data_IF_380527381355
#
_entry.id   IF_380527381355
#
_cell.length_a   1.000
_cell.length_b   1.000
_cell.length_c   1.000
_cell.angle_alpha   90.00
_cell.angle_beta   90.00
_cell.angle_gamma   90.00
#
_symmetry.space_group_name_H-M   'P 1'
#
loop_
_entity.id
_entity.type
_entity.pdbx_description
1 polymer ?
#
# COMPACT_ATOMS: atom_id res chain seq x y z
N UNK A 1 6.14 60.53 -9.30
CA UNK A 1 5.52 61.65 -8.27
C UNK A 1 6.37 62.98 -8.13
N UNK A 2 7.21 62.88 -7.33
CA UNK A 2 8.39 63.91 -6.74
C UNK A 2 8.78 64.51 -7.94
N UNK A 3 9.53 63.86 -8.56
CA UNK A 3 9.96 64.87 -10.10
C UNK A 3 9.20 65.60 -10.75
N UNK A 4 7.86 65.14 -10.97
CA UNK A 4 6.51 66.27 -11.35
C UNK A 4 6.45 67.03 -10.66
N UNK A 5 6.43 66.24 -9.20
CA UNK A 5 6.06 67.96 -7.90
C UNK A 5 6.92 69.14 -7.60
N UNK A 6 8.55 68.41 -8.42
CA UNK A 6 9.68 69.25 -8.55
C UNK A 6 9.74 70.23 -9.69
N UNK A 7 9.16 69.86 -10.89
CA UNK A 7 9.21 70.15 -11.80
C UNK A 7 7.95 71.64 -11.92
N UNK A 8 7.17 71.11 -11.28
CA UNK A 8 6.04 72.31 -10.60
C UNK A 8 6.03 73.53 -9.79
N UNK A 9 6.78 73.33 -9.15
CA UNK A 9 7.51 73.99 -7.99
C UNK A 9 8.49 75.28 -9.09
N UNK A 10 9.70 74.22 -9.66
CA UNK A 10 10.50 75.33 -10.28
C UNK A 10 9.49 76.36 -11.51
N UNK A 11 8.78 75.59 -11.85
CA UNK A 11 8.30 76.73 -13.05
C UNK A 11 7.38 77.20 -12.88
N UNK A 12 5.90 77.12 -12.02
CA UNK A 12 4.70 77.39 -11.98
C UNK A 12 4.70 78.09 -10.25
N UNK A 13 5.97 77.68 -9.74
CA UNK A 13 5.85 78.06 -8.33
C UNK A 13 4.32 77.79 -7.29
N UNK A 14 4.03 76.62 -7.66
CA UNK A 14 3.22 76.05 -7.14
C UNK A 14 3.59 74.69 -6.19
N UNK A 15 3.51 74.89 -4.94
CA UNK A 15 3.66 73.85 -3.78
C UNK A 15 2.55 72.80 -4.04
N UNK A 16 3.22 71.84 -4.30
CA UNK A 16 2.41 70.18 -4.10
C UNK A 16 2.94 69.96 -2.73
N UNK A 17 2.11 69.22 -2.33
CA UNK A 17 2.50 68.02 -1.14
C UNK A 17 2.64 66.74 -1.63
N UNK A 18 4.40 66.57 -1.42
CA UNK A 18 4.87 65.30 -1.67
C UNK A 18 4.73 63.86 -0.44
N UNK A 19 4.92 64.78 0.42
CA UNK A 19 5.11 63.87 1.71
C UNK A 19 4.07 62.70 2.02
N UNK A 20 2.69 63.32 1.79
CA UNK A 20 1.33 62.63 2.11
C UNK A 20 1.03 61.59 1.05
N UNK A 21 1.39 61.69 -0.09
CA UNK A 21 1.51 60.44 -0.85
C UNK A 21 2.23 59.83 -0.69
N UNK A 22 4.08 59.94 -0.39
CA UNK A 22 4.81 59.07 -0.10
C UNK A 22 4.89 58.30 0.93
N UNK A 23 4.35 58.84 1.93
CA UNK A 23 3.95 58.30 3.48
C UNK A 23 2.89 57.40 3.27
N UNK A 24 1.72 57.74 2.07
CA UNK A 24 0.47 56.45 2.47
C UNK A 24 1.02 55.42 1.49
N UNK A 25 1.66 55.85 0.39
CA UNK A 25 2.70 54.55 -0.16
C UNK A 25 3.53 53.78 0.58
N UNK A 26 4.18 54.15 1.42
CA UNK A 26 4.57 53.49 1.71
C UNK A 26 4.18 52.65 3.16
N UNK A 27 2.83 53.21 3.03
CA UNK A 27 2.26 52.70 4.48
C UNK A 27 1.58 51.30 3.96
N UNK A 28 0.90 51.74 2.42
CA UNK A 28 0.18 50.42 1.82
C UNK A 28 0.76 49.75 1.40
N UNK A 29 2.19 49.79 1.29
CA UNK A 29 3.19 48.64 0.58
C UNK A 29 3.28 48.10 2.24
N UNK A 30 3.71 48.20 3.05
CA UNK A 30 4.00 48.23 4.46
C UNK A 30 2.62 47.24 4.98
N UNK A 31 1.42 47.33 4.88
CA UNK A 31 0.34 46.95 5.20
C UNK A 31 0.21 45.87 4.42
N UNK A 32 0.37 45.71 3.01
CA UNK A 32 -0.12 44.81 1.99
C UNK A 32 0.49 43.39 2.14
N UNK A 33 2.41 43.76 2.15
CA UNK A 33 3.39 42.91 2.53
C UNK A 33 2.98 42.14 3.51
N UNK A 34 2.77 42.93 4.66
CA UNK A 34 2.62 42.13 6.32
C UNK A 34 1.13 41.72 5.82
N UNK A 35 0.04 41.85 5.36
CA UNK A 35 -1.10 41.55 5.16
C UNK A 35 -0.42 39.77 4.37
N UNK A 36 -0.43 39.93 3.26
CA UNK A 36 0.46 38.84 2.04
C UNK A 36 1.14 37.80 3.10
N UNK A 37 2.43 38.29 3.65
CA UNK A 37 3.18 37.52 4.77
C UNK A 37 2.46 36.97 5.59
N UNK A 38 1.48 37.41 6.63
CA UNK A 38 0.22 36.75 7.43
C UNK A 38 -0.45 35.51 6.82
N UNK A 39 -1.19 36.08 5.88
CA UNK A 39 -1.75 35.41 5.36
C UNK A 39 -1.26 33.85 4.46
N UNK A 40 0.19 33.72 3.65
CA UNK A 40 0.61 33.03 3.85
C UNK A 40 1.51 32.01 4.76
N UNK A 41 1.91 32.97 5.69
CA UNK A 41 2.20 31.93 7.18
C UNK A 41 0.61 31.45 7.66
N UNK A 42 -0.27 32.21 7.35
CA UNK A 42 -1.37 31.31 8.14
C UNK A 42 -1.78 30.29 8.21
N UNK A 43 -1.85 30.27 6.46
CA UNK A 43 -2.16 29.08 5.56
C UNK A 43 -0.96 28.34 5.58
N UNK A 44 0.02 28.29 6.19
CA UNK A 44 1.25 27.21 6.10
C UNK A 44 0.59 26.84 7.46
N UNK A 45 0.52 27.10 8.01
CA UNK A 45 0.39 26.77 9.65
C UNK A 45 -0.40 25.69 9.82
N UNK A 46 -1.89 26.46 9.27
CA UNK A 46 -3.30 25.73 8.97
C UNK A 46 -2.74 24.40 8.20
N UNK A 47 -2.66 24.33 7.07
CA UNK A 47 -2.15 23.07 6.34
C UNK A 47 -0.74 21.99 6.77
N UNK A 48 -0.10 22.67 7.31
CA UNK A 48 0.98 21.93 8.33
C UNK A 48 -0.06 21.11 9.49
N UNK A 49 -0.38 21.96 10.26
CA UNK A 49 -1.47 21.68 11.43
C UNK A 49 -2.72 20.31 11.41
N UNK A 50 -3.79 20.58 9.95
CA UNK A 50 -4.33 20.08 9.71
C UNK A 50 -4.10 18.69 8.85
N UNK A 51 -2.72 18.98 7.80
CA UNK A 51 -2.20 17.52 7.01
C UNK A 51 -1.78 17.06 8.02
N UNK A 52 -1.39 17.53 9.53
CA UNK A 52 0.18 16.73 9.60
C UNK A 52 -0.44 15.64 10.56
N UNK A 53 -1.55 15.57 10.59
CA UNK A 53 -1.97 14.02 11.18
C UNK A 53 -2.60 12.89 10.45
N UNK A 54 -3.08 13.28 9.23
CA UNK A 54 -3.51 12.69 7.68
C UNK A 54 -2.57 12.34 6.40
N UNK A 55 -1.39 12.96 6.40
CA UNK A 55 -0.31 12.37 5.60
C UNK A 55 1.34 12.59 6.05
N UNK A 56 1.95 11.67 5.95
CA UNK A 56 3.59 11.80 6.47
C UNK A 56 3.93 13.35 6.17
N UNK A 57 5.12 13.68 6.92
CA UNK A 57 5.04 15.19 6.94
C UNK A 57 5.65 15.30 5.88
N UNK A 58 6.46 14.22 5.07
CA UNK A 58 6.93 14.46 4.11
C UNK A 58 6.14 15.08 2.93
N UNK A 59 5.00 14.36 2.64
CA UNK A 59 4.05 14.71 2.01
C UNK A 59 3.01 16.40 1.85
N UNK A 60 3.00 16.24 3.51
CA UNK A 60 2.36 17.57 3.31
C UNK A 60 3.47 19.18 2.76
N UNK A 61 4.81 18.54 3.57
CA UNK A 61 5.31 19.43 2.49
C UNK A 61 5.27 19.57 0.97
N UNK A 62 5.37 19.03 0.75
CA UNK A 62 5.03 18.29 -1.00
C UNK A 62 4.02 19.38 -1.73
N UNK A 63 3.00 18.96 -0.72
CA UNK A 63 1.74 19.44 -1.02
C UNK A 63 1.58 20.90 -0.41
N UNK A 64 2.43 21.27 0.04
CA UNK A 64 2.50 22.94 0.65
C UNK A 64 3.44 23.75 -0.30
N UNK A 65 4.37 22.93 -0.88
CA UNK A 65 4.95 23.30 -2.40
C UNK A 65 4.64 23.86 -3.89
N UNK A 66 3.53 22.57 -3.77
CA UNK A 66 2.27 22.07 -5.06
C UNK A 66 1.07 21.70 -4.19
N UNK A 67 0.05 22.59 -4.53
CA UNK A 67 -1.10 22.11 -3.89
C UNK A 67 -2.05 21.20 -5.57
N UNK A 68 -1.48 21.44 -6.50
CA UNK A 68 -2.29 20.62 -7.49
C UNK A 68 -1.86 18.96 -7.80
N UNK A 69 -0.73 18.64 -6.74
CA UNK A 69 -0.52 17.46 -6.52
C UNK A 69 -1.53 16.33 -5.84
N UNK A 70 -2.53 17.28 -5.43
CA UNK A 70 -3.45 16.71 -4.66
C UNK A 70 -4.80 16.45 -5.28
N UNK A 71 -5.01 16.96 -6.74
CA UNK A 71 -6.09 17.31 -7.59
C UNK A 71 -5.76 15.41 -8.41
N UNK A 72 -7.02 14.99 -8.48
CA UNK A 72 -7.33 13.43 -8.76
C UNK A 72 -6.51 13.49 -10.20
N UNK A 73 -5.50 12.57 -10.20
CA UNK A 73 -5.31 12.15 -11.56
C UNK A 73 -4.89 10.38 -11.49
N UNK A 74 -4.76 9.98 -12.55
CA UNK A 74 -4.48 8.60 -12.74
C UNK A 74 -3.20 8.48 -13.38
N UNK A 75 -2.79 7.12 -12.55
CA UNK A 75 -1.75 6.68 -12.35
C UNK A 75 -1.18 5.21 -12.47
N UNK A 76 -0.10 4.65 -12.68
CA UNK A 76 0.36 3.28 -12.28
C UNK A 76 0.88 3.43 -11.12
N UNK A 77 -0.02 2.65 -9.95
CA UNK A 77 0.59 2.81 -8.47
C UNK A 77 0.66 1.12 -8.28
N UNK A 78 1.04 1.06 -7.14
CA UNK A 78 1.15 -0.15 -6.25
C UNK A 78 0.58 0.02 -4.92
N UNK A 79 -0.61 -0.60 -4.66
CA UNK A 79 -1.01 -0.80 -3.35
C UNK A 79 -1.17 -1.87 -2.49
N UNK A 80 -0.69 -1.63 -1.05
CA UNK A 80 -0.64 -2.90 0.15
C UNK A 80 -1.86 -3.02 0.78
N UNK A 81 -2.13 -3.96 1.30
CA UNK A 81 -3.24 -4.04 2.30
C UNK A 81 -2.84 -5.09 3.05
N UNK A 82 -3.11 -5.12 4.40
CA UNK A 82 -2.48 -5.82 5.39
C UNK A 82 -3.20 -5.80 6.54
N UNK A 83 -3.43 -7.19 7.34
CA UNK A 83 -3.71 -7.92 8.36
C UNK A 83 -3.36 -8.32 9.23
N UNK A 84 -3.64 -8.30 10.87
CA UNK A 84 -3.30 -8.71 11.95
C UNK A 84 -4.48 -10.24 11.56
N UNK A 85 -3.28 -11.39 11.52
CA UNK A 85 -3.99 -12.49 11.46
C UNK A 85 -4.77 -12.83 12.87
N UNK A 86 -6.12 -13.30 12.64
CA UNK A 86 -6.87 -14.04 14.27
C UNK A 86 -7.20 -12.65 14.82
N UNK A 87 -6.75 -11.25 14.52
CA UNK A 87 -6.98 -10.35 15.07
C UNK A 87 -8.53 -10.18 15.85
N UNK A 88 -9.53 -11.08 15.56
CA UNK A 88 -11.16 -10.76 15.39
C UNK A 88 -10.81 -11.47 17.09
N UNK A 89 -10.69 -12.78 17.11
CA UNK A 89 -10.29 -13.35 18.56
C UNK A 89 -9.43 -12.83 19.19
N UNK A 90 -8.47 -12.32 18.89
CA UNK A 90 -7.31 -11.06 19.95
C UNK A 90 -8.17 -10.16 20.42
N UNK A 91 -9.36 -9.26 19.61
CA UNK A 91 -9.72 -8.17 20.41
C UNK A 91 -11.19 -8.53 21.49
N UNK A 92 -11.16 -9.91 20.98
CA UNK A 92 -12.24 -10.91 22.14
C UNK A 92 -11.80 -11.38 23.29
N UNK A 93 -11.05 -11.61 23.09
CA UNK A 93 -9.98 -12.51 24.37
C UNK A 93 -9.25 -11.09 25.50
N UNK A 94 -8.62 -10.13 24.94
CA UNK A 94 -7.64 -8.96 25.59
C UNK A 94 -8.49 -7.97 25.78
N UNK A 95 -8.40 -7.56 27.12
CA UNK A 95 -9.19 -6.25 27.67
C UNK A 95 -8.42 -5.40 26.80
N UNK A 96 -8.88 -3.92 26.94
CA UNK A 96 -8.64 -2.92 26.03
C UNK A 96 -7.49 -2.03 26.49
N UNK A 97 -7.00 -2.04 27.54
CA UNK A 97 -5.42 -1.64 28.10
C UNK A 97 -4.53 -2.70 27.89
N UNK A 98 -4.54 -4.09 27.25
CA UNK A 98 -3.66 -4.78 26.74
C UNK A 98 -3.67 -4.58 25.25
N UNK A 99 -5.36 -4.82 24.91
CA UNK A 99 -5.23 -4.17 23.17
C UNK A 99 -4.93 -3.42 22.52
N UNK A 100 -5.28 -2.15 22.91
CA UNK A 100 -4.96 -0.88 22.27
C UNK A 100 -3.44 -0.73 22.34
N UNK A 101 -2.49 -0.73 23.41
CA UNK A 101 -0.87 -0.94 23.28
C UNK A 101 -0.46 -1.35 22.17
N UNK A 102 -1.07 -2.56 22.04
CA UNK A 102 -0.39 -4.18 20.95
C UNK A 102 -1.02 -3.29 19.51
N UNK A 103 -1.97 -2.85 19.46
CA UNK A 103 -2.19 -2.50 18.12
C UNK A 103 -1.60 -1.22 18.05
N UNK A 104 -1.34 -0.39 18.89
CA UNK A 104 -0.78 1.26 18.43
C UNK A 104 0.74 1.08 18.34
N UNK A 105 1.49 -0.21 18.78
CA UNK A 105 2.39 -1.26 18.97
C UNK A 105 3.06 -1.17 17.47
N UNK A 106 1.80 -2.23 16.96
CA UNK A 106 1.81 -2.64 15.66
C UNK A 106 1.82 -1.87 14.29
N UNK A 107 0.38 -0.90 14.32
CA UNK A 107 0.72 0.48 13.33
C UNK A 107 1.71 0.85 13.34
N UNK A 108 2.66 1.06 14.24
CA UNK A 108 3.08 2.34 14.26
C UNK A 108 4.69 1.52 13.88
N UNK A 109 4.92 0.27 13.34
CA UNK A 109 5.99 -0.81 13.24
C UNK A 109 5.62 -0.64 11.46
N UNK A 110 4.13 -0.83 11.39
CA UNK A 110 3.51 -0.72 9.96
C UNK A 110 4.39 0.69 9.20
N UNK A 111 3.90 1.47 9.82
CA UNK A 111 3.48 2.78 9.44
C UNK A 111 5.32 3.44 9.40
N UNK A 112 6.28 2.77 10.08
CA UNK A 112 8.06 3.06 10.09
C UNK A 112 8.62 1.79 9.20
N UNK A 113 7.69 1.00 8.62
CA UNK A 113 8.33 0.74 7.53
C UNK A 113 7.95 1.18 5.99
N UNK A 114 6.46 1.21 5.69
CA UNK A 114 5.81 1.98 4.70
C UNK A 114 6.79 3.51 4.58
N UNK A 115 7.23 4.32 5.53
CA UNK A 115 7.84 5.45 5.20
C UNK A 115 8.90 5.18 4.98
N UNK A 116 9.79 4.23 5.27
CA UNK A 116 11.24 3.78 5.03
C UNK A 116 11.19 3.02 3.47
N UNK A 117 10.53 2.87 3.02
CA UNK A 117 10.30 2.58 2.20
C UNK A 117 9.47 3.29 1.18
N UNK A 118 9.82 4.86 1.21
CA UNK A 118 8.95 5.77 0.75
C UNK A 118 7.45 6.05 0.14
N UNK A 119 6.38 4.70 1.01
CA UNK A 119 5.15 4.69 0.98
C UNK A 119 4.71 5.64 1.90
N UNK A 120 3.29 5.74 1.22
CA UNK A 120 2.19 6.71 1.87
C UNK A 120 1.22 5.78 2.62
N UNK A 121 0.92 5.75 3.97
CA UNK A 121 -0.07 4.96 4.44
C UNK A 121 -1.39 5.76 4.21
N UNK A 122 -2.29 5.26 3.57
CA UNK A 122 -3.71 6.08 3.17
C UNK A 122 -4.46 6.16 4.54
N UNK A 123 -4.77 5.10 5.19
CA UNK A 123 -5.65 5.12 6.30
C UNK A 123 -5.51 3.30 6.99
N UNK A 124 -6.35 3.53 8.68
CA UNK A 124 -5.99 2.50 9.15
C UNK A 124 -7.73 2.30 9.07
N UNK A 125 -7.75 0.78 8.80
CA UNK A 125 -9.72 0.33 9.50
C UNK A 125 -9.23 -0.92 10.16
N UNK A 126 -9.73 -0.91 11.29
CA UNK A 126 -9.53 -1.52 12.58
C UNK A 126 -8.10 -1.77 12.88
N UNK A 127 -7.85 -2.87 12.17
CA UNK A 127 -6.32 -3.69 12.75
C UNK A 127 -5.45 -3.71 11.24
N UNK A 128 -6.50 -3.31 10.37
CA UNK A 128 -5.97 -3.51 8.57
C UNK A 128 -4.88 -1.86 8.34
N UNK A 129 -4.11 -1.95 8.02
CA UNK A 129 -3.31 -1.25 7.37
C UNK A 129 -3.33 -1.33 5.59
N UNK A 130 -3.84 -0.19 5.26
CA UNK A 130 -4.14 0.57 3.50
C UNK A 130 -2.94 1.79 3.36
N UNK A 131 -1.84 0.84 2.28
CA UNK A 131 -0.98 2.06 2.11
C UNK A 131 -0.40 1.59 0.16
N UNK A 132 0.02 2.99 -0.15
CA UNK A 132 0.59 3.02 -1.32
C UNK A 132 1.84 3.51 -2.07
N UNK A 133 2.36 2.90 -3.19
CA UNK A 133 3.86 3.79 -3.45
C UNK A 133 3.46 4.29 -5.19
N UNK A 134 4.07 5.20 -5.58
CA UNK A 134 4.12 5.84 -6.85
C UNK A 134 3.13 7.59 -6.54
N UNK A 135 2.77 7.65 -5.18
CA UNK A 135 2.37 9.07 -5.14
C UNK A 135 2.26 9.32 -3.97
N UNK A 136 2.36 10.66 -3.43
CA UNK A 136 2.47 12.16 -4.04
C UNK A 136 3.86 11.73 -4.85
N UNK A 137 5.15 10.85 -4.41
CA UNK A 137 6.60 10.84 -4.34
C UNK A 137 6.04 10.22 -5.98
N UNK A 138 6.30 10.68 -6.88
CA UNK A 138 6.63 9.74 -8.70
C UNK A 138 7.53 8.89 -8.42
N UNK A 139 8.07 7.38 -8.53
CA UNK A 139 8.63 6.54 -8.81
C UNK A 139 8.25 4.58 -9.74
N UNK A 140 9.28 4.51 -10.38
CA UNK A 140 8.89 3.41 -11.32
C UNK A 140 9.47 2.46 -10.87
N UNK A 141 9.74 2.55 -9.45
CA UNK A 141 10.18 1.80 -8.29
C UNK A 141 9.12 1.00 -7.71
N UNK A 142 7.57 1.62 -7.35
CA UNK A 142 6.89 1.29 -6.74
C UNK A 142 6.47 0.08 -6.55
N UNK A 143 5.95 -1.17 -7.08
CA UNK A 143 6.53 -2.24 -7.14
C UNK A 143 7.60 -3.09 -6.29
N UNK A 144 8.82 -2.62 -6.66
CA UNK A 144 9.76 -3.06 -5.33
C UNK A 144 9.72 -2.57 -4.20
N UNK A 145 9.36 -1.08 -3.92
CA UNK A 145 8.89 -0.66 -2.65
C UNK A 145 7.67 -1.44 -1.89
N UNK A 146 7.52 -1.88 -2.30
CA UNK A 146 5.77 -2.41 -1.41
C UNK A 146 6.39 -3.68 -1.60
N UNK A 147 6.86 -4.48 -2.33
CA UNK A 147 7.43 -5.73 -2.11
C UNK A 147 8.23 -5.81 -0.74
N UNK A 148 9.44 -4.61 -0.73
CA UNK A 148 10.34 -4.53 0.62
C UNK A 148 9.93 -4.34 1.58
N UNK A 149 8.47 -3.50 1.74
CA UNK A 149 7.90 -3.28 2.85
C UNK A 149 7.24 -4.76 3.29
N UNK A 150 6.85 -5.25 2.69
CA UNK A 150 6.31 -6.90 3.09
C UNK A 150 7.26 -7.32 3.52
N UNK A 151 8.66 -7.20 3.32
CA UNK A 151 9.67 -8.53 4.06
C UNK A 151 10.10 -7.32 5.08
N UNK A 152 10.51 -6.01 5.35
CA UNK A 152 10.88 -5.68 6.53
C UNK A 152 9.91 -5.58 7.66
N UNK A 153 8.61 -5.60 6.89
CA UNK A 153 7.79 -6.05 8.24
C UNK A 153 7.61 -7.36 8.68
N UNK A 154 7.97 -8.21 8.16
CA UNK A 154 7.92 -9.54 7.71
C UNK A 154 8.91 -9.89 9.08
N UNK A 155 10.28 -9.38 8.77
CA UNK A 155 11.59 -9.12 9.57
C UNK A 155 11.09 -8.90 10.81
N UNK A 156 10.57 -7.33 10.83
CA UNK A 156 10.42 -6.40 11.56
C UNK A 156 9.83 -7.51 13.42
N UNK A 157 8.18 -8.17 12.45
CA UNK A 157 7.79 -8.88 13.05
C UNK A 157 8.43 -10.39 14.39
N UNK A 158 9.39 -10.84 13.07
CA UNK A 158 9.84 -11.80 13.76
C UNK A 158 10.69 -11.76 14.84
N UNK A 159 11.56 -10.49 14.75
CA UNK A 159 12.62 -9.95 15.28
C UNK A 159 11.98 -9.77 16.66
N UNK A 160 10.71 -8.84 16.67
CA UNK A 160 9.97 -8.19 17.88
C UNK A 160 9.45 -9.10 18.85
N UNK A 161 9.18 -10.59 17.94
CA UNK A 161 7.93 -11.49 18.40
C UNK A 161 8.36 -11.67 19.63
N UNK A 162 9.94 -11.91 19.96
CA UNK A 162 9.95 -12.89 21.83
C UNK A 162 9.48 -11.68 22.85
N UNK A 163 9.84 -10.33 22.35
CA UNK A 163 9.58 -8.98 23.36
C UNK A 163 7.64 -8.89 23.24
N UNK A 164 7.41 -9.01 22.14
CA UNK A 164 5.97 -9.30 22.08
C UNK A 164 4.97 -10.15 22.84
N UNK A 165 5.43 -11.68 22.37
CA UNK A 165 5.41 -12.40 23.18
C UNK A 165 5.42 -12.29 24.73
N UNK A 166 6.38 -11.43 25.28
CA UNK A 166 6.17 -11.54 26.92
C UNK A 166 5.49 -10.52 27.24
N UNK A 167 5.29 -8.91 26.54
CA UNK A 167 4.70 -8.07 27.13
C UNK A 167 3.40 -8.48 26.77
N UNK A 168 2.33 -8.95 25.85
CA UNK A 168 1.74 -9.43 25.48
C UNK A 168 0.28 -10.54 25.28
N UNK A 169 1.52 -11.29 25.43
CA UNK A 169 0.97 -12.72 25.55
C UNK A 169 0.69 -13.73 24.47
N UNK A 170 0.92 -12.67 23.29
CA UNK A 170 0.68 -13.14 21.88
C UNK A 170 1.83 -13.30 20.77
N UNK A 171 1.29 -14.18 19.87
CA UNK A 171 1.80 -13.91 18.76
C UNK A 171 1.45 -13.41 17.71
N UNK A 172 2.12 -12.81 17.21
CA UNK A 172 1.89 -11.71 15.91
C UNK A 172 1.96 -12.14 14.96
N UNK A 173 0.96 -12.45 13.87
CA UNK A 173 1.63 -12.89 12.35
C UNK A 173 0.82 -11.73 11.45
N UNK A 174 0.90 -11.36 10.34
CA UNK A 174 0.46 -10.80 9.85
C UNK A 174 -0.05 -11.32 7.67
N UNK A 175 -0.84 -10.87 7.07
CA UNK A 175 -1.51 -11.36 6.09
C UNK A 175 -1.34 -10.10 4.73
N UNK A 176 -0.90 -10.11 3.74
CA UNK A 176 -0.61 -8.88 2.83
C UNK A 176 -1.10 -9.18 1.39
N UNK A 177 -1.72 -8.62 1.00
CA UNK A 177 -2.02 -8.28 -0.35
C UNK A 177 -1.84 -7.05 -1.11
N UNK A 178 -0.71 -7.65 -2.45
CA UNK A 178 -0.26 -6.24 -2.88
C UNK A 178 -0.99 -6.40 -3.98
N UNK A 179 -0.99 -5.47 -5.16
CA UNK A 179 -1.34 -5.39 -6.59
C UNK A 179 -0.48 -3.80 -6.86
N UNK A 180 -0.64 -4.23 -8.63
CA UNK A 180 -0.37 -2.89 -9.03
C UNK A 180 -1.13 -2.63 -10.00
N UNK A 181 -1.98 -1.41 -10.51
CA UNK A 181 -2.90 -1.20 -11.86
C UNK A 181 -2.56 0.25 -11.91
N UNK A 182 -3.62 0.74 -12.49
CA UNK A 182 -3.65 2.36 -13.06
C UNK A 182 -4.95 2.82 -11.92
N UNK A 183 -5.00 3.65 -11.04
CA UNK A 183 -5.16 4.03 -9.75
C UNK A 183 -5.28 5.62 -10.15
N UNK A 184 -6.47 5.91 -9.50
CA UNK A 184 -7.23 7.27 -9.49
C UNK A 184 -6.70 7.80 -7.95
N UNK A 185 -5.39 8.77 -7.86
CA UNK A 185 -4.90 9.29 -6.48
C UNK A 185 -5.25 10.49 -6.96
N UNK A 186 -5.22 11.16 -5.23
CA UNK A 186 -6.03 12.56 -5.01
C UNK A 186 -6.70 12.97 -3.96
N UNK A 187 -6.85 14.13 -3.37
CA UNK A 187 -8.20 14.36 -2.42
C UNK A 187 -9.66 13.53 -2.87
N UNK A 188 -10.20 13.35 -2.32
CA UNK A 188 -11.69 12.50 -2.66
C UNK A 188 -12.27 11.88 -1.56
N UNK A 189 -13.42 12.86 -1.53
CA UNK A 189 -14.50 12.22 -0.24
C UNK A 189 -15.73 13.29 -0.35
N UNK A 190 -16.58 13.77 0.83
CA UNK A 190 -17.29 14.50 0.45
C UNK A 190 -16.67 16.17 0.92
N UNK A 191 -17.93 17.33 0.55
CA UNK A 191 -17.71 18.55 0.48
C UNK A 191 -16.97 18.91 2.33
N UNK A 192 -17.44 17.65 3.18
CA UNK A 192 -17.50 18.33 4.43
C UNK A 192 -16.11 16.97 5.27
N UNK A 193 -15.37 16.26 4.25
CA UNK A 193 -14.88 15.20 4.27
C UNK A 193 -13.83 14.75 3.51
N UNK A 194 -12.89 14.87 2.97
CA UNK A 194 -12.05 14.40 2.35
C UNK A 194 -11.08 14.14 3.03
N UNK A 195 -10.06 13.01 1.91
CA UNK A 195 -8.69 12.08 1.95
C UNK A 195 -7.89 11.82 1.04
N UNK A 196 -6.77 12.52 0.83
CA UNK A 196 -5.85 11.48 -0.05
C UNK A 196 -5.62 10.34 0.07
N UNK A 197 -6.36 9.83 -1.28
CA UNK A 197 -6.56 7.99 -1.13
C UNK A 197 -6.27 8.04 -2.70
N UNK A 198 -6.36 6.64 -2.56
CA UNK A 198 -6.53 6.28 -4.30
C UNK A 198 -7.58 5.17 -4.63
N UNK A 199 -8.24 4.94 -5.49
CA UNK A 199 -9.07 3.87 -6.14
C UNK A 199 -8.77 3.34 -7.40
N UNK A 200 -9.24 2.05 -7.53
CA UNK A 200 -9.10 1.57 -8.82
C UNK A 200 -9.58 -0.19 -8.08
N UNK A 201 -9.28 -0.76 -9.50
CA UNK A 201 -9.10 -2.23 -9.15
C UNK A 201 -8.19 -3.08 -8.52
N UNK A 202 -7.09 -2.50 -8.69
CA UNK A 202 -6.12 -2.69 -7.77
C UNK A 202 -6.26 -3.02 -6.41
N UNK A 203 -6.95 -1.95 -5.61
CA UNK A 203 -7.34 -1.96 -4.21
C UNK A 203 -8.13 -2.86 -4.13
N UNK A 204 -8.93 -3.23 -4.57
CA UNK A 204 -10.17 -4.58 -4.41
C UNK A 204 -9.44 -5.65 -4.66
N UNK A 205 -8.18 -6.32 -5.76
CA UNK A 205 -7.45 -6.86 -5.95
C UNK A 205 -6.60 -7.34 -4.86
N UNK A 206 -6.03 -6.60 -3.92
CA UNK A 206 -5.07 -6.13 -2.87
C UNK A 206 -5.59 -7.04 -1.73
N UNK A 207 -7.10 -6.35 -1.45
CA UNK A 207 -7.79 -7.07 -0.47
C UNK A 207 -8.11 -8.27 -0.90
N UNK A 208 -8.63 -8.91 -1.99
CA UNK A 208 -9.00 -10.28 -2.28
C UNK A 208 -7.48 -11.29 -1.85
N UNK A 209 -6.27 -10.45 -2.09
CA UNK A 209 -5.25 -11.18 -2.25
C UNK A 209 -4.44 -11.52 -0.48
N UNK A 210 -4.72 -10.33 -0.08
CA UNK A 210 -5.05 -10.36 1.35
C UNK A 210 -5.12 -11.70 2.06
N UNK A 211 -7.12 -11.56 1.92
CA UNK A 211 -7.64 -12.19 2.81
C UNK A 211 -7.27 -14.09 2.33
N UNK A 212 -7.35 -14.07 0.44
CA UNK A 212 -7.06 -15.13 0.67
C UNK A 212 -5.46 -15.80 0.84
N UNK A 213 -4.49 -15.30 2.08
CA UNK A 213 -3.37 -15.81 2.58
C UNK A 213 -3.83 -16.68 3.56
N UNK A 214 -5.02 -16.87 3.90
CA UNK A 214 -5.60 -17.72 4.43
C UNK A 214 -5.53 -19.10 4.27
N UNK A 215 -6.32 -19.20 3.25
CA UNK A 215 -6.67 -20.26 2.40
C UNK A 215 -5.42 -21.51 1.96
N UNK A 216 -4.36 -20.34 1.51
CA UNK A 216 -3.58 -21.07 1.10
C UNK A 216 -2.13 -21.19 1.60
N UNK A 217 -2.33 -20.90 3.17
CA UNK A 217 -1.41 -20.97 4.28
C UNK A 217 0.03 -19.84 3.81
N UNK A 218 -0.21 -18.73 3.17
CA UNK A 218 0.77 -17.76 3.07
C UNK A 218 0.63 -16.96 3.51
N UNK A 219 1.57 -15.65 3.53
CA UNK A 219 1.72 -14.69 4.45
C UNK A 219 1.76 -12.90 3.30
N UNK A 220 2.27 -12.85 1.90
CA UNK A 220 2.65 -12.35 1.04
C UNK A 220 1.70 -12.77 -0.31
N UNK A 221 0.80 -12.20 -0.46
CA UNK A 221 0.35 -12.42 -2.19
C UNK A 221 0.07 -11.14 -2.61
N UNK A 222 0.47 -11.61 -4.46
CA UNK A 222 0.34 -10.62 -4.91
C UNK A 222 0.14 -10.51 -6.26
N UNK A 223 -0.32 -9.57 -7.11
CA UNK A 223 -1.07 -10.32 -8.06
C UNK A 223 -0.06 -10.23 -9.48
N UNK A 224 -0.30 -10.57 -10.77
CA UNK A 224 0.72 -10.06 -11.51
C UNK A 224 1.45 -9.35 -12.06
N UNK A 225 0.64 -8.07 -11.73
CA UNK A 225 1.87 -6.64 -12.85
C UNK A 225 2.74 -6.69 -11.45
N UNK A 226 2.42 -6.44 -9.79
CA UNK A 226 3.60 -6.66 -9.28
C UNK A 226 4.39 -7.21 -9.29
N UNK A 227 4.45 -8.62 -9.44
CA UNK A 227 5.45 -9.94 -9.24
C UNK A 227 6.09 -9.95 -10.95
N UNK A 228 5.41 -8.95 -11.82
CA UNK A 228 6.31 -8.77 -13.11
C UNK A 228 6.85 -7.75 -13.18
N UNK A 229 6.74 -6.32 -12.16
CA UNK A 229 7.44 -5.51 -12.25
C UNK A 229 8.90 -5.44 -11.08
N UNK A 230 8.61 -6.15 -10.19
CA UNK A 230 9.48 -6.59 -8.95
C UNK A 230 10.11 -7.67 -9.39
N UNK A 231 10.30 -8.39 -10.59
CA UNK A 231 10.78 -9.65 -10.70
C UNK A 231 12.05 -9.74 -10.81
N UNK A 232 12.95 -8.77 -11.16
CA UNK A 232 14.25 -8.68 -10.93
C UNK A 232 14.82 -8.39 -9.77
N UNK A 233 14.42 -7.95 -8.64
CA UNK A 233 14.79 -8.10 -7.44
C UNK A 233 14.19 -8.99 -6.57
N UNK A 234 13.38 -9.77 -6.70
CA UNK A 234 12.46 -11.22 -6.04
C UNK A 234 12.30 -11.90 -6.58
N UNK A 235 12.12 -12.90 -5.73
CA UNK A 235 11.38 -14.15 -5.96
C UNK A 235 10.02 -14.36 -5.75
N UNK A 236 9.45 -14.79 -7.29
CA UNK A 236 7.75 -15.19 -6.88
C UNK A 236 7.14 -16.40 -7.07
N UNK A 237 6.50 -17.38 -6.62
CA UNK A 237 6.17 -18.36 -7.68
C UNK A 237 4.35 -18.05 -7.41
N UNK A 238 4.32 -19.02 -8.79
CA UNK A 238 2.60 -18.75 -9.06
C UNK A 238 1.83 -19.62 -8.08
N UNK A 239 1.10 -18.99 -7.05
CA UNK A 239 -0.12 -19.68 -6.63
C UNK A 239 -1.24 -20.08 -6.74
N UNK A 240 -1.88 -19.42 -7.70
CA UNK A 240 -2.70 -19.58 -8.45
C UNK A 240 -3.43 -19.21 -9.42
N UNK A 241 -4.29 -19.48 -10.74
CA UNK A 241 -5.42 -18.76 -11.95
C UNK A 241 -6.86 -18.55 -11.36
N UNK A 242 -7.20 -17.25 -10.87
CA UNK A 242 -8.14 -16.48 -10.47
C UNK A 242 -9.00 -15.55 -11.00
N UNK A 243 -10.33 -16.23 -11.29
CA UNK A 243 -11.30 -15.27 -12.13
C UNK A 243 -12.35 -14.47 -10.92
N UNK A 244 -11.93 -12.79 -11.33
CA UNK A 244 -12.81 -12.51 -10.68
C UNK A 244 -14.03 -11.95 -10.92
N UNK A 245 -15.07 -11.92 -10.43
CA UNK A 245 -16.62 -11.52 -10.44
C UNK A 245 -16.58 -10.41 -11.70
N UNK A 246 -15.95 -9.60 -11.57
CA UNK A 246 -15.85 -8.10 -12.51
C UNK A 246 -15.38 -8.47 -13.26
N UNK A 247 -14.19 -9.43 -13.93
CA UNK A 247 -13.24 -9.54 -14.64
C UNK A 247 -13.66 -11.11 -15.27
N UNK A 248 -13.39 -10.67 -16.94
CA UNK A 248 -13.87 -11.38 -17.87
C UNK A 248 -12.30 -12.35 -17.79
N UNK A 249 -11.19 -11.87 -17.29
CA UNK A 249 -10.06 -12.65 -17.53
C UNK A 249 -9.33 -13.21 -16.31
N UNK A 250 -8.54 -14.10 -16.34
CA UNK A 250 -7.97 -14.98 -15.19
C UNK A 250 -7.00 -14.40 -14.73
N UNK A 251 -6.94 -13.57 -13.59
CA UNK A 251 -5.55 -13.01 -13.12
C UNK A 251 -4.22 -14.21 -12.23
N UNK A 252 -3.48 -14.60 -13.01
CA UNK A 252 -2.48 -15.20 -11.83
C UNK A 252 -1.77 -14.05 -10.38
N UNK A 253 -2.30 -15.18 -9.55
CA UNK A 253 -1.52 -14.86 -8.31
C UNK A 253 -0.13 -15.54 -7.51
N UNK A 254 0.71 -14.57 -7.28
CA UNK A 254 2.00 -15.00 -6.67
C UNK A 254 2.18 -14.73 -5.62
N UNK A 255 3.06 -15.41 -4.82
CA UNK A 255 3.34 -15.06 -3.20
C UNK A 255 4.70 -15.02 -3.60
N UNK A 256 5.17 -13.31 -2.51
CA UNK A 256 6.30 -12.98 -2.61
C UNK A 256 7.11 -14.12 -1.63
N UNK A 257 8.07 -14.76 -1.94
CA UNK A 257 8.81 -15.67 -1.34
C UNK A 257 10.51 -14.67 -0.56
N UNK A 258 11.07 -13.66 -1.04
CA UNK A 258 11.72 -13.04 -0.59
C UNK A 258 12.83 -12.14 -1.27
N UNK A 259 13.97 -11.73 -1.28
CA UNK A 259 14.98 -11.15 -2.22
C UNK A 259 15.62 -12.33 -3.12
N UNK A 260 15.99 -12.04 -4.87
CA UNK A 260 16.72 -12.64 -5.19
C UNK A 260 18.46 -12.87 -4.46
N UNK A 261 18.67 -14.13 -4.73
CA UNK A 261 19.83 -14.92 -4.39
C UNK A 261 19.93 -14.95 -2.21
N UNK A 262 18.94 -14.70 -1.54
CA UNK A 262 18.69 -15.39 -0.51
C UNK A 262 18.55 -16.44 -0.23
N UNK A 263 17.99 -17.32 -1.16
CA UNK A 263 17.76 -18.39 -0.93
C UNK A 263 18.65 -20.11 -1.11
N UNK A 264 18.50 -20.62 -0.09
CA UNK A 264 19.32 -21.79 -0.34
C UNK A 264 19.06 -23.09 -0.75
N UNK A 265 20.22 -23.61 -1.34
CA UNK A 265 20.18 -24.68 -2.44
C UNK A 265 18.67 -25.62 -1.98
N UNK A 266 18.53 -25.76 -0.69
CA UNK A 266 17.57 -26.79 -0.51
C UNK A 266 16.03 -26.28 -0.92
N UNK A 267 16.17 -24.71 -0.91
CA UNK A 267 14.82 -23.64 -0.94
C UNK A 267 14.72 -23.67 -2.40
N UNK A 268 15.57 -24.01 -3.12
CA UNK A 268 15.91 -23.63 -4.40
C UNK A 268 14.95 -25.26 -5.34
N UNK A 269 15.67 -26.03 -4.17
CA UNK A 269 15.18 -27.75 -5.17
C UNK A 269 13.62 -27.81 -4.93
N UNK A 270 13.09 -27.10 -3.61
CA UNK A 270 11.74 -27.04 -3.15
C UNK A 270 11.43 -26.49 -4.07
N UNK A 271 11.38 -24.97 -3.97
CA UNK A 271 10.32 -24.44 -5.34
C UNK A 271 10.56 -24.76 -6.90
N UNK A 272 11.80 -25.45 -7.16
CA UNK A 272 11.57 -26.34 -8.72
C UNK A 272 11.35 -27.43 -8.75
N UNK A 273 10.55 -28.32 -7.69
CA UNK A 273 10.00 -29.41 -7.24
C UNK A 273 8.03 -28.45 -6.90
N UNK A 274 8.01 -27.95 -6.94
CA UNK A 274 7.03 -27.02 -6.57
C UNK A 274 6.27 -26.53 -8.53
N UNK A 275 7.54 -26.12 -8.83
CA UNK A 275 7.20 -25.45 -10.37
C UNK A 275 6.69 -26.25 -11.23
N UNK A 276 7.43 -28.06 -11.25
CA UNK A 276 7.04 -29.50 -11.91
C UNK A 276 5.80 -29.90 -11.45
N UNK A 277 5.57 -29.54 -10.35
CA UNK A 277 3.93 -30.27 -9.87
C UNK A 277 3.00 -29.14 -9.93
N UNK A 278 3.42 -28.52 -10.49
CA UNK A 278 2.16 -26.91 -11.01
C UNK A 278 1.96 -27.22 -12.49
N UNK A 279 3.01 -27.55 -13.45
CA UNK A 279 3.30 -27.92 -15.01
C UNK A 279 2.21 -29.02 -14.83
N UNK A 280 2.77 -30.30 -13.86
CA UNK A 280 1.80 -31.13 -14.13
C UNK A 280 -0.12 -31.11 -13.61
N UNK A 281 -0.07 -30.61 -12.87
CA UNK A 281 -1.61 -29.74 -12.65
C UNK A 281 -1.92 -29.08 -13.77
N UNK A 282 -1.60 -28.58 -14.09
CA UNK A 282 -2.16 -27.57 -15.41
C UNK A 282 -2.44 -28.26 -16.49
N UNK A 283 -1.61 -29.35 -16.85
CA UNK A 283 -1.33 -30.60 -17.69
C UNK A 283 -1.99 -31.59 -16.98
N UNK A 284 -3.10 -31.44 -16.50
CA UNK A 284 -4.28 -32.44 -16.59
C UNK A 284 -3.42 -33.79 -15.78
N UNK A 285 -2.36 -33.99 -15.04
CA UNK A 285 -1.88 -35.27 -14.82
C UNK A 285 -1.87 -35.13 -13.46
N UNK A 286 -3.18 -35.21 -12.65
CA UNK A 286 -3.24 -35.17 -11.46
C UNK A 286 -2.63 -36.12 -10.79
N UNK A 287 -2.27 -37.51 -10.93
CA UNK A 287 -1.82 -38.11 -10.22
C UNK A 287 0.17 -37.97 -10.03
N UNK A 288 0.33 -37.30 -11.45
CA UNK A 288 2.08 -37.14 -10.68
C UNK A 288 1.77 -35.77 -9.65
N UNK A 289 0.55 -34.80 -10.80
CA UNK A 289 1.16 -33.32 -9.67
C UNK A 289 0.41 -33.89 -8.04
N UNK A 290 -0.02 -34.32 -7.94
CA UNK A 290 -0.33 -34.95 -6.55
C UNK A 290 0.84 -35.52 -5.28
N UNK A 291 1.32 -36.46 -6.22
CA UNK A 291 2.75 -37.16 -5.37
C UNK A 291 3.76 -35.71 -5.69
N UNK A 292 4.24 -35.14 -6.48
CA UNK A 292 4.99 -34.04 -6.73
C UNK A 292 4.95 -32.78 -5.42
N UNK A 293 3.09 -32.89 -5.11
CA UNK A 293 2.97 -31.73 -4.03
C UNK A 293 3.21 -32.46 -2.82
N UNK A 294 2.75 -33.73 -2.67
CA UNK A 294 2.87 -34.46 -1.35
C UNK A 294 4.63 -34.43 -0.91
N UNK A 295 5.23 -34.70 -1.81
CA UNK A 295 6.86 -34.52 -1.91
C UNK A 295 7.39 -33.22 -1.48
N UNK A 296 6.62 -31.66 -2.11
CA UNK A 296 6.62 -30.83 -1.46
C UNK A 296 5.91 -30.74 0.05
N UNK A 297 4.72 -31.07 0.33
CA UNK A 297 4.79 -30.57 1.67
C UNK A 297 5.46 -31.30 2.40
N UNK A 298 5.78 -32.86 2.12
CA UNK A 298 6.71 -33.65 3.36
C UNK A 298 7.52 -33.23 3.67
N UNK A 299 8.63 -32.82 2.50
CA UNK A 299 10.24 -33.00 2.62
C UNK A 299 10.80 -31.43 3.04
N UNK A 300 8.99 -30.58 2.04
CA UNK A 300 9.68 -28.52 2.31
C UNK A 300 8.64 -28.28 3.56
N UNK A 301 8.08 -29.00 3.72
CA UNK A 301 6.82 -28.34 4.81
C UNK A 301 5.75 -27.18 3.80
N UNK A 302 5.71 -26.99 2.53
CA UNK A 302 4.78 -26.41 2.22
C UNK A 302 3.54 -26.30 2.23
N UNK A 303 2.84 -25.19 2.53
CA UNK A 303 1.62 -24.77 2.75
C UNK A 303 0.69 -24.97 1.48
N UNK A 304 0.98 -24.15 0.20
CA UNK A 304 0.29 -23.81 -0.94
C UNK A 304 0.23 -25.54 -1.45
N UNK A 305 1.51 -26.35 -1.15
CA UNK A 305 1.07 -27.14 -2.28
C UNK A 305 0.27 -28.39 -1.30
N UNK A 306 0.50 -28.78 0.28
CA UNK A 306 -0.65 -28.94 0.64
C UNK A 306 -2.59 -29.04 0.20
N UNK A 307 -2.88 -27.32 -0.39
CA UNK A 307 -4.18 -27.25 -1.21
C UNK A 307 -4.33 -27.93 -1.94
N UNK A 308 -2.82 -28.24 -3.00
CA UNK A 308 -3.12 -28.57 -4.24
C UNK A 308 -3.56 -30.31 -4.75
N UNK A 309 -2.67 -31.07 -2.92
CA UNK A 309 -2.90 -32.08 -2.93
C UNK A 309 -4.13 -32.56 -2.82
N UNK A 310 -5.07 -31.79 -1.67
CA UNK A 310 -6.53 -31.40 -2.00
C UNK A 310 -7.34 -31.71 -2.98
N UNK A 311 -6.49 -30.63 -3.75
CA UNK A 311 -7.52 -30.24 -5.30
C UNK A 311 -7.00 -31.35 -6.17
N UNK A 312 -6.10 -31.99 -6.23
CA UNK A 312 -5.86 -33.38 -6.98
C UNK A 312 -6.32 -34.48 -6.63
N UNK A 313 -6.61 -34.64 -5.06
CA UNK A 313 -7.61 -35.86 -4.73
C UNK A 313 -8.85 -35.84 -5.16
N UNK A 314 -9.68 -35.03 -5.18
CA UNK A 314 -10.75 -33.93 -5.49
C UNK A 314 -11.11 -34.58 -7.16
N UNK A 315 -9.87 -33.66 -7.97
CA UNK A 315 -10.20 -33.97 -9.87
C UNK A 315 -9.74 -35.06 -9.87
N UNK A 316 -8.71 -35.96 -9.45
CA UNK A 316 -8.69 -37.86 -9.65
C UNK A 316 -10.26 -38.59 -9.03
N UNK A 317 -10.65 -38.05 -8.17
CA UNK A 317 -12.40 -38.69 -8.28
C UNK A 317 -12.99 -38.34 -8.60
N UNK A 318 -12.91 -37.14 -9.36
CA UNK A 318 -14.17 -36.35 -10.48
C UNK A 318 -13.35 -35.51 -11.25
N UNK A 319 -13.24 -35.85 -12.29
CA UNK A 319 -12.58 -35.55 -13.23
C UNK A 319 -12.90 -34.06 -14.10
N UNK A 320 -12.28 -33.62 -14.25
CA UNK A 320 -12.60 -32.00 -14.76
C UNK A 320 -13.52 -32.12 -16.30
N UNK A 321 -13.87 -31.66 -16.63
CA UNK A 321 -14.96 -31.54 -17.67
C UNK A 321 -13.54 -31.21 -19.20
N UNK A 322 -13.57 -31.19 -20.67
CA UNK A 322 -12.88 -31.30 -21.37
C UNK A 322 -12.44 -29.85 -21.53
N UNK A 323 -12.95 -28.79 -21.35
CA UNK A 323 -12.94 -27.40 -21.42
C UNK A 323 -12.24 -26.80 -19.61
N UNK A 324 -11.85 -27.51 -19.07
CA UNK A 324 -10.98 -26.99 -17.14
C UNK A 324 -9.69 -26.42 -18.40
N UNK A 325 -9.96 -25.01 -17.06
CA UNK A 325 -8.93 -24.10 -17.53
C UNK A 325 -8.26 -24.08 -16.71
N UNK A 326 -8.07 -24.75 -15.29
CA UNK A 326 -7.76 -24.61 -13.97
C UNK A 326 -8.03 -23.26 -13.39
N UNK A 327 -8.59 -22.52 -13.52
CA UNK A 327 -9.09 -21.50 -13.01
C UNK A 327 -10.47 -21.03 -11.88
N UNK A 328 -9.74 -20.96 -10.63
CA UNK A 328 -10.69 -20.32 -9.89
C UNK A 328 -11.58 -19.18 -9.46
N UNK A 329 -12.83 -20.00 -9.21
CA UNK A 329 -13.87 -18.98 -9.19
C UNK A 329 -13.82 -17.77 -7.87
N UNK A 330 -13.06 -16.63 -7.72
CA UNK A 330 -13.95 -16.22 -6.15
C UNK A 330 -14.66 -15.34 -6.45
N UNK A 331 -15.74 -15.74 -5.97
CA UNK A 331 -16.92 -15.05 -5.38
C UNK A 331 -16.69 -14.15 -4.45
N UNK A 332 -17.82 -13.18 -4.35
CA UNK A 332 -17.84 -12.26 -3.57
C UNK A 332 -17.66 -12.89 -1.49
N UNK A 333 -17.11 -12.96 -1.17
CA UNK A 333 -16.94 -12.96 0.32
C UNK A 333 -17.25 -11.73 0.62
N UNK A 334 -17.69 -11.60 1.90
CA UNK A 334 -18.59 -10.38 2.28
C UNK A 334 -17.92 -9.45 2.95
N UNK A 335 -16.95 -8.58 2.66
CA UNK A 335 -16.15 -7.42 2.99
C UNK A 335 -16.06 -6.18 2.39
N UNK A 336 -17.29 -5.99 1.43
CA UNK A 336 -17.35 -4.47 1.30
C UNK A 336 -18.50 -3.51 2.48
N UNK A 337 -18.14 -4.34 3.75
CA UNK A 337 -18.63 -4.27 4.80
C UNK A 337 -18.07 -3.93 5.93
N UNK A 338 -16.44 -2.84 5.83
CA UNK A 338 -16.07 -2.69 7.25
C UNK A 338 -15.09 -1.20 7.11
#
# INVERSE_FOLDING_TARGET
>A
YVGAAGYVFVHDKLWIAVAGPLWSGGLAFLVTTLYAFRTEQDVREFVHSALGRYVSPEVARLVARDVSLMKPERRQMTVYLCDIEGFTRLSQALPPEQLVPLLNTFLTEMTAVVRATVGQVDKYIGDSVMAFWGAPVRTDRHAHLACEAALKLQAALAQKQPLWEKQFGHRLSVKAGIDTGDLLVGDMGSELKSHYTVMGEAVSLAGRLEAANKEYGTQVLVGQATAQLASDAYVFREVDRVLLKDRPQPVRVHELLGRRGEFSPEKQAGMALYEKALIAYYGRDFLVAQELFRRCTVEHGDTVARVYVQRCQRLIQTPPPADWDGVIRWGRRATDSR
#
